data_IF_922315426427
#
_entry.id   IF_922315426427
#
_cell.length_a   1.000
_cell.length_b   1.000
_cell.length_c   1.000
_cell.angle_alpha   90.00
_cell.angle_beta   90.00
_cell.angle_gamma   90.00
#
_symmetry.space_group_name_H-M   'P 1'
#
loop_
_entity.id
_entity.type
_entity.pdbx_description
1 polymer ?
#
# COMPACT_ATOMS: atom_id res chain seq x y z
N UNK A 1 12.15 -26.19 5.75
CA UNK A 1 10.66 -26.37 6.05
C UNK A 1 10.74 -24.91 5.78
N UNK A 2 10.04 -24.49 4.49
CA UNK A 2 10.18 -22.47 4.98
C UNK A 2 9.12 -22.59 3.49
N UNK A 3 9.06 -23.01 2.66
CA UNK A 3 8.59 -22.61 1.49
C UNK A 3 7.18 -22.73 0.82
N UNK A 4 6.77 -23.30 1.88
CA UNK A 4 4.86 -23.58 2.08
C UNK A 4 4.33 -22.83 2.71
N UNK A 5 3.86 -21.58 2.96
CA UNK A 5 3.43 -20.81 3.83
C UNK A 5 2.12 -20.25 2.67
N UNK A 6 0.81 -20.63 2.54
CA UNK A 6 -0.19 -20.05 2.13
C UNK A 6 -0.39 -18.54 2.52
N UNK A 7 -0.37 -17.64 1.66
CA UNK A 7 -0.86 -16.28 2.27
C UNK A 7 -1.79 -15.94 1.45
N UNK A 8 -2.67 -16.41 0.10
CA UNK A 8 -3.70 -16.53 -0.29
C UNK A 8 -4.75 -17.58 -0.66
N UNK A 9 -5.93 -17.66 -0.37
CA UNK A 9 -6.53 -18.70 -1.36
C UNK A 9 -7.88 -17.95 -1.89
N UNK A 10 -8.17 -18.97 -2.42
CA UNK A 10 -9.56 -18.97 -3.53
C UNK A 10 -10.04 -20.28 -2.82
N UNK A 11 -11.63 -20.11 -3.01
CA UNK A 11 -12.84 -21.55 -2.57
C UNK A 11 -13.74 -21.43 -3.67
N UNK A 12 -13.51 -21.85 -4.66
CA UNK A 12 -15.31 -22.05 -5.23
C UNK A 12 -15.52 -20.92 -6.11
N UNK A 13 -14.78 -20.20 -6.35
CA UNK A 13 -15.17 -18.51 -6.52
C UNK A 13 -15.35 -18.88 -8.40
N UNK A 14 -16.93 -17.92 -8.46
CA UNK A 14 -17.45 -17.71 -9.88
C UNK A 14 -17.66 -16.20 -10.12
N UNK A 15 -17.80 -15.89 -11.42
CA UNK A 15 -18.06 -14.65 -11.53
C UNK A 15 -18.80 -14.20 -12.47
N UNK A 16 -19.99 -13.96 -12.08
CA UNK A 16 -21.15 -13.66 -13.83
C UNK A 16 -21.68 -12.01 -13.58
N UNK A 17 -21.29 -11.85 -15.02
CA UNK A 17 -21.96 -10.40 -15.27
C UNK A 17 -23.56 -10.32 -15.83
N UNK A 18 -23.84 -9.42 -15.36
CA UNK A 18 -25.88 -9.38 -15.95
C UNK A 18 -25.29 -8.95 -17.68
N UNK A 19 -26.79 -9.81 -18.16
CA UNK A 19 -27.47 -10.65 -18.11
C UNK A 19 -27.59 -11.78 -17.51
N UNK A 20 -26.21 -12.73 -18.28
CA UNK A 20 -26.00 -13.92 -17.62
C UNK A 20 -24.72 -14.49 -18.34
N UNK A 21 -23.68 -13.64 -18.28
CA UNK A 21 -22.19 -13.39 -19.01
C UNK A 21 -21.29 -14.17 -17.57
N UNK A 22 -21.19 -16.17 -17.80
CA UNK A 22 -20.13 -16.52 -16.93
C UNK A 22 -18.70 -16.06 -16.92
N UNK A 23 -17.80 -15.35 -16.24
CA UNK A 23 -16.32 -15.13 -17.12
C UNK A 23 -15.58 -15.71 -16.10
N UNK A 24 -16.22 -16.32 -14.59
CA UNK A 24 -15.23 -17.17 -13.57
C UNK A 24 -16.08 -18.19 -13.22
N UNK A 25 -15.41 -19.48 -13.22
CA UNK A 25 -16.45 -20.54 -13.18
C UNK A 25 -15.58 -21.85 -12.59
N UNK A 26 -15.83 -21.75 -10.99
CA UNK A 26 -15.87 -23.05 -9.93
C UNK A 26 -13.89 -22.76 -9.72
N UNK A 27 -13.47 -21.55 -9.19
CA UNK A 27 -11.88 -21.23 -9.69
C UNK A 27 -11.78 -21.74 -7.99
N UNK A 28 -10.67 -22.66 -7.64
CA UNK A 28 -9.88 -23.33 -6.45
C UNK A 28 -8.52 -22.62 -7.01
N UNK A 29 -7.68 -21.81 -6.12
CA UNK A 29 -6.14 -21.18 -6.47
C UNK A 29 -5.91 -20.90 -5.30
N UNK A 30 -4.22 -21.11 -3.95
CA UNK A 30 -3.67 -20.85 -3.54
C UNK A 30 -2.25 -20.30 -3.97
N UNK A 31 -1.81 -19.21 -3.01
CA UNK A 31 -0.73 -19.02 -3.56
C UNK A 31 0.42 -18.93 -2.14
N UNK A 32 1.65 -19.24 -2.62
CA UNK A 32 2.32 -19.56 -1.22
C UNK A 32 3.34 -18.62 -1.56
N UNK A 33 3.61 -17.96 -0.06
CA UNK A 33 4.96 -16.76 0.05
C UNK A 33 6.16 -16.64 -1.10
N UNK A 34 6.18 -15.72 -1.79
CA UNK A 34 7.53 -15.62 -2.79
C UNK A 34 6.94 -16.54 -4.02
N UNK A 35 5.61 -16.67 -4.40
CA UNK A 35 5.55 -17.14 -5.69
C UNK A 35 5.53 -16.20 -6.87
N UNK A 36 5.72 -16.44 -7.78
CA UNK A 36 5.69 -15.70 -9.26
C UNK A 36 4.35 -16.14 -10.08
N UNK A 37 3.61 -15.88 -10.35
CA UNK A 37 2.50 -16.33 -11.08
C UNK A 37 2.07 -15.68 -12.32
N UNK A 38 2.42 -16.11 -13.33
CA UNK A 38 1.48 -15.64 -14.42
C UNK A 38 0.34 -16.07 -15.17
N UNK A 39 -0.51 -15.23 -15.03
CA UNK A 39 -2.10 -15.46 -15.48
C UNK A 39 -2.47 -15.31 -17.14
N UNK A 40 -2.58 -16.10 -17.96
CA UNK A 40 -2.54 -16.25 -19.01
C UNK A 40 -3.89 -16.98 -19.56
N UNK A 41 -4.14 -16.63 -20.97
CA UNK A 41 -5.50 -17.09 -21.52
C UNK A 41 -6.39 -15.68 -22.87
N UNK A 42 -7.30 -16.41 -23.70
CA UNK A 42 -7.66 -15.15 -24.08
C UNK A 42 -8.52 -13.70 -23.90
N UNK A 43 -8.60 -13.08 -24.59
CA UNK A 43 -9.21 -11.54 -24.28
C UNK A 43 -10.56 -11.94 -23.88
N UNK A 44 -11.32 -11.68 -22.67
CA UNK A 44 -12.83 -12.26 -22.09
C UNK A 44 -12.20 -13.52 -21.30
N UNK A 45 -11.01 -14.08 -20.99
CA UNK A 45 -11.18 -15.37 -20.42
C UNK A 45 -11.27 -15.30 -18.58
N UNK A 46 -11.43 -13.99 -18.79
CA UNK A 46 -11.83 -13.40 -17.04
C UNK A 46 -10.73 -13.25 -16.52
N UNK A 47 -9.46 -13.30 -16.79
CA UNK A 47 -7.79 -12.70 -16.22
C UNK A 47 -8.42 -11.08 -15.37
N UNK A 48 -8.78 -10.35 -16.12
CA UNK A 48 -8.88 -8.78 -15.23
C UNK A 48 -10.19 -9.00 -14.62
N UNK A 49 -11.11 -9.81 -14.65
CA UNK A 49 -11.77 -9.77 -13.73
C UNK A 49 -11.31 -11.12 -12.05
N UNK A 50 -10.50 -11.43 -12.11
CA UNK A 50 -9.79 -12.41 -11.52
C UNK A 50 -9.03 -11.86 -10.69
N UNK A 51 -8.38 -10.62 -11.35
CA UNK A 51 -6.87 -10.16 -10.60
C UNK A 51 -7.74 -8.66 -9.58
N UNK A 52 -8.72 -8.24 -10.55
CA UNK A 52 -9.63 -7.48 -9.20
C UNK A 52 -10.59 -7.83 -8.28
N UNK A 53 -11.20 -8.92 -8.55
CA UNK A 53 -11.51 -9.85 -7.11
C UNK A 53 -9.95 -10.23 -6.31
N UNK A 54 -8.81 -10.43 -6.36
CA UNK A 54 -7.64 -10.39 -5.84
C UNK A 54 -7.47 -9.24 -4.95
N UNK A 55 -7.78 -8.34 -5.62
CA UNK A 55 -7.35 -6.88 -5.51
C UNK A 55 -8.35 -6.73 -4.69
N UNK A 56 -9.62 -6.92 -4.29
CA UNK A 56 -10.43 -6.39 -3.47
C UNK A 56 -11.03 -5.17 -4.28
N UNK A 57 -11.35 -4.93 -5.56
CA UNK A 57 -11.78 -4.18 -6.46
C UNK A 57 -13.33 -4.65 -7.16
N UNK A 58 -13.68 -5.78 -7.21
CA UNK A 58 -14.73 -6.08 -7.46
C UNK A 58 -15.54 -7.81 -6.05
N UNK A 59 -15.87 -7.14 -5.59
CA UNK A 59 -16.58 -7.63 -4.59
C UNK A 59 -17.99 -8.56 -4.76
N UNK A 60 -18.53 -8.56 -6.33
CA UNK A 60 -19.70 -9.26 -6.37
C UNK A 60 -19.36 -10.17 -7.45
N UNK A 61 -18.70 -11.64 -6.48
CA UNK A 61 -18.84 -12.72 -6.67
C UNK A 61 -19.31 -13.61 -5.52
N UNK A 62 -19.18 -15.02 -5.96
CA UNK A 62 -19.69 -15.87 -5.63
C UNK A 62 -18.50 -16.80 -4.97
N UNK A 63 -18.31 -17.56 -3.79
CA UNK A 63 -17.22 -18.89 -3.42
C UNK A 63 -16.47 -17.44 -2.44
N UNK A 64 -15.26 -18.14 -1.77
CA UNK A 64 -14.41 -17.54 -0.34
C UNK A 64 -13.19 -16.80 -1.22
N UNK A 65 -12.78 -15.62 -0.36
CA UNK A 65 -11.63 -15.31 -0.81
C UNK A 65 -11.00 -15.30 0.13
N UNK A 66 -9.50 -15.49 0.59
CA UNK A 66 -9.04 -15.35 2.04
C UNK A 66 -7.20 -14.95 1.93
N UNK A 67 -7.26 -14.41 2.52
CA UNK A 67 -5.52 -13.60 2.91
C UNK A 67 -4.86 -13.98 4.79
N UNK A 68 -4.08 -14.40 4.34
CA UNK A 68 -3.42 -14.53 5.53
C UNK A 68 -2.79 -12.95 6.45
N UNK A 69 -3.08 -13.15 7.32
CA UNK A 69 -2.86 -11.66 8.10
C UNK A 69 -1.62 -11.29 8.18
N UNK A 70 -1.64 -10.02 8.67
CA UNK A 70 -0.40 -9.09 7.63
C UNK A 70 -0.22 -8.92 6.62
N UNK A 71 -0.59 -9.62 5.51
CA UNK A 71 -0.23 -9.31 4.16
C UNK A 71 -1.36 -7.92 3.74
N UNK A 72 -0.78 -7.50 2.70
CA UNK A 72 -2.05 -6.45 2.13
C UNK A 72 -1.77 -6.80 -0.15
N UNK A 73 -2.67 -5.89 -0.33
CA UNK A 73 -2.66 -6.48 -2.08
C UNK A 73 -2.47 -5.04 -2.37
N UNK A 74 -1.38 -4.66 -3.23
CA UNK A 74 -0.95 -3.90 -4.58
C UNK A 74 -1.85 -3.88 -5.86
N UNK A 75 -2.65 -3.57 -6.55
CA UNK A 75 -3.34 -3.39 -7.78
C UNK A 75 -2.45 -2.32 -8.96
N UNK A 76 -1.42 -2.77 -9.92
CA UNK A 76 -1.26 -1.85 -10.91
C UNK A 76 -2.10 -2.09 -11.84
N UNK A 77 -2.87 -0.49 -11.94
CA UNK A 77 -3.96 -1.22 -13.58
C UNK A 77 -2.58 -0.47 -15.03
N UNK A 78 -4.18 -1.09 -15.55
CA UNK A 78 -3.30 -0.80 -17.17
C UNK A 78 -3.45 0.17 -17.45
N UNK A 79 -3.84 1.09 -17.03
CA UNK A 79 -3.69 2.72 -17.33
C UNK A 79 -4.01 3.03 -15.72
N UNK A 80 -2.92 3.40 -15.13
CA UNK A 80 -3.01 4.61 -13.78
C UNK A 80 -3.52 5.32 -14.15
N UNK A 81 -4.15 5.56 -12.61
CA UNK A 81 -4.80 7.01 -12.29
C UNK A 81 -3.41 7.78 -11.95
N UNK A 82 -2.89 8.80 -12.31
CA UNK A 82 -1.88 9.97 -11.48
C UNK A 82 -2.53 11.30 -11.14
N UNK A 83 -2.66 11.95 -10.42
CA UNK A 83 -2.76 13.54 -9.81
C UNK A 83 -2.16 14.25 -11.08
N UNK A 84 -2.33 14.77 -12.18
CA UNK A 84 -2.08 15.78 -12.83
C UNK A 84 -1.67 17.16 -12.53
N UNK A 85 -1.68 17.47 -10.99
CA UNK A 85 -1.20 18.49 -10.19
C UNK A 85 -0.43 18.45 -9.51
N UNK A 86 0.09 17.15 -9.18
CA UNK A 86 1.23 16.58 -8.55
C UNK A 86 2.29 16.86 -9.61
N UNK A 87 3.67 16.74 -9.08
CA UNK A 87 5.11 16.45 -10.08
C UNK A 87 5.14 14.72 -9.57
N UNK A 88 6.37 14.65 -10.19
CA UNK A 88 6.37 13.17 -10.37
C UNK A 88 7.26 12.27 -8.99
N UNK A 89 7.79 13.61 -8.57
CA UNK A 89 8.06 13.00 -6.68
C UNK A 89 7.14 12.86 -6.11
N UNK A 90 6.20 13.96 -6.19
CA UNK A 90 4.79 14.12 -5.14
C UNK A 90 4.09 12.84 -5.42
N UNK A 91 4.23 11.91 -6.95
CA UNK A 91 3.53 10.72 -7.18
C UNK A 91 3.96 9.91 -6.19
N UNK A 92 5.65 9.49 -6.29
CA UNK A 92 6.48 8.31 -6.02
C UNK A 92 6.52 8.53 -4.48
N UNK A 93 6.56 9.72 -3.68
CA UNK A 93 5.89 9.58 -2.13
C UNK A 93 4.62 8.86 -2.06
N UNK A 94 3.75 9.02 -2.61
CA UNK A 94 2.67 8.50 -2.26
C UNK A 94 2.83 6.82 -1.61
N UNK A 95 3.79 6.44 -2.89
CA UNK A 95 4.47 5.01 -2.04
C UNK A 95 4.55 5.16 -0.89
N UNK A 96 5.22 5.79 -0.14
CA UNK A 96 5.61 6.04 1.34
C UNK A 96 4.68 7.40 2.44
N UNK A 97 3.37 7.69 1.63
CA UNK A 97 2.58 8.20 2.61
C UNK A 97 2.54 8.49 3.75
N UNK A 98 3.21 7.19 4.46
CA UNK A 98 3.15 7.52 6.39
C UNK A 98 4.24 7.73 6.78
N UNK A 99 5.41 7.64 5.90
CA UNK A 99 6.56 8.10 6.52
C UNK A 99 7.01 9.53 5.75
N UNK A 100 6.69 10.23 4.83
CA UNK A 100 6.34 11.71 4.56
C UNK A 100 5.03 12.01 5.46
N UNK A 101 4.29 11.52 6.00
CA UNK A 101 3.07 12.45 6.90
C UNK A 101 3.87 12.31 8.59
N UNK A 102 4.70 10.94 8.48
CA UNK A 102 5.40 11.22 9.91
C UNK A 102 6.41 11.98 9.55
N UNK A 103 7.01 12.63 9.01
CA UNK A 103 8.16 13.94 8.98
C UNK A 103 7.83 15.29 9.25
N UNK A 104 6.27 15.10 7.81
CA UNK A 104 5.22 16.66 8.51
C UNK A 104 4.97 16.57 9.94
N UNK A 105 4.61 16.09 10.91
CA UNK A 105 4.58 15.92 12.36
C UNK A 105 5.13 15.91 12.97
N UNK A 106 6.77 15.45 12.68
CA UNK A 106 7.81 16.23 13.39
C UNK A 106 8.07 17.34 13.35
N UNK A 107 7.97 17.83 12.05
CA UNK A 107 8.81 19.44 11.48
C UNK A 107 7.36 20.57 12.53
N UNK A 108 6.23 19.91 12.50
CA UNK A 108 5.29 20.76 13.10
C UNK A 108 5.15 21.15 14.53
N UNK A 109 6.01 19.56 14.96
CA UNK A 109 5.86 19.73 16.43
C UNK A 109 7.50 20.36 16.68
N UNK A 110 8.59 20.52 15.83
CA UNK A 110 9.45 21.51 15.87
C UNK A 110 8.86 22.91 15.85
N UNK A 111 8.07 23.35 15.13
CA UNK A 111 7.61 24.41 15.11
C UNK A 111 6.90 24.80 16.40
N UNK A 112 6.31 23.84 16.98
CA UNK A 112 5.96 24.21 18.33
C UNK A 112 7.03 24.86 19.56
N UNK A 113 7.59 24.45 19.13
CA UNK A 113 8.85 24.60 20.27
C UNK A 113 9.40 25.99 20.10
N UNK A 114 8.68 26.91 19.31
CA UNK A 114 9.27 28.18 19.25
C UNK A 114 8.09 29.03 19.39
N UNK A 115 6.82 28.36 19.99
CA UNK A 115 5.81 29.10 20.21
C UNK A 115 5.88 29.51 22.08
N UNK A 116 5.70 30.81 22.29
CA UNK A 116 5.60 31.23 23.42
C UNK A 116 4.83 30.71 24.31
N UNK A 117 3.81 30.23 23.91
CA UNK A 117 2.99 29.35 24.95
C UNK A 117 3.24 27.90 25.56
N UNK A 118 4.09 27.70 24.72
CA UNK A 118 5.25 26.26 25.05
C UNK A 118 6.09 26.68 25.91
N UNK A 119 6.96 27.68 25.65
CA UNK A 119 8.34 27.97 26.17
C UNK A 119 7.66 28.38 27.66
N UNK A 120 6.64 29.07 27.81
CA UNK A 120 6.14 29.68 29.38
C UNK A 120 5.81 28.50 30.21
N UNK A 121 5.17 27.54 29.40
CA UNK A 121 4.30 25.86 30.16
C UNK A 121 5.46 24.93 30.46
N UNK A 122 5.79 24.36 31.22
CA UNK A 122 6.91 23.53 31.86
C UNK A 122 6.30 22.02 31.02
N UNK A 123 5.03 22.15 31.54
CA UNK A 123 4.11 20.68 31.33
C UNK A 123 3.72 20.87 30.24
N UNK A 124 3.59 21.84 29.58
CA UNK A 124 3.25 21.90 27.67
C UNK A 124 4.47 21.02 26.93
N UNK A 125 5.75 22.08 27.50
CA UNK A 125 7.25 21.57 27.27
C UNK A 125 7.02 19.66 26.85
N UNK A 126 7.08 19.67 28.32
CA UNK A 126 7.77 17.76 28.58
C UNK A 126 6.30 17.23 28.05
N UNK A 127 5.09 17.55 27.86
CA UNK A 127 4.24 16.93 27.13
C UNK A 127 4.78 16.93 25.71
N UNK A 128 5.25 17.84 24.82
CA UNK A 128 5.43 18.22 23.22
C UNK A 128 6.79 17.44 23.13
N UNK A 129 7.94 17.19 24.12
CA UNK A 129 8.87 16.31 24.12
C UNK A 129 8.84 15.29 24.18
N UNK A 130 7.92 14.68 24.75
CA UNK A 130 7.25 12.93 24.60
C UNK A 130 6.83 12.80 23.49
N UNK A 131 5.63 13.67 22.39
CA UNK A 131 5.60 13.65 21.31
C UNK A 131 6.05 13.54 20.46
N UNK A 132 7.57 14.60 20.66
CA UNK A 132 8.34 14.31 19.84
C UNK A 132 9.13 13.38 19.54
N UNK A 133 9.37 12.47 20.71
CA UNK A 133 10.38 11.10 20.74
C UNK A 133 9.22 10.51 20.18
N UNK A 134 7.84 9.74 20.48
CA UNK A 134 7.31 8.69 20.38
C UNK A 134 7.33 9.06 17.93
N UNK A 135 7.02 10.02 17.90
CA UNK A 135 7.27 10.28 16.42
C UNK A 135 8.67 9.85 15.55
N UNK A 136 9.84 10.54 16.56
CA UNK A 136 11.13 10.17 15.92
C UNK A 136 11.22 8.49 16.17
N UNK A 137 10.51 7.61 17.23
CA UNK A 137 11.24 6.34 17.45
C UNK A 137 10.29 5.41 15.96
N UNK A 138 9.39 6.04 15.75
CA UNK A 138 8.55 5.71 14.44
C UNK A 138 9.30 6.16 13.40
N UNK A 139 10.16 7.51 13.28
CA UNK A 139 11.03 8.01 11.81
C UNK A 139 11.85 6.94 11.96
N UNK A 140 13.11 6.35 13.21
CA UNK A 140 13.95 5.63 12.98
C UNK A 140 13.86 4.55 12.53
N UNK A 141 12.70 3.64 12.95
CA UNK A 141 12.26 2.48 12.52
C UNK A 141 11.53 2.43 11.24
N UNK A 142 11.61 3.44 10.72
CA UNK A 142 11.14 3.30 8.86
C UNK A 142 12.39 3.74 8.13
N UNK A 143 13.53 4.26 8.73
CA UNK A 143 14.55 4.94 8.11
C UNK A 143 14.44 5.92 7.32
N UNK A 144 13.19 6.52 7.85
CA UNK A 144 12.75 8.32 7.16
C UNK A 144 14.08 8.94 6.97
N UNK A 145 15.39 9.01 7.71
CA UNK A 145 16.77 9.97 7.29
C UNK A 145 17.28 9.81 5.59
N UNK A 146 16.92 8.42 5.52
CA UNK A 146 17.32 8.36 3.63
C UNK A 146 16.11 7.97 3.21
N UNK A 147 15.05 8.80 3.52
CA UNK A 147 13.55 8.99 2.26
C UNK A 147 14.27 9.43 0.83
N UNK A 148 15.02 10.64 0.67
CA UNK A 148 15.62 11.24 -0.32
C UNK A 148 16.32 10.39 -1.33
N UNK A 149 17.12 9.12 -0.69
CA UNK A 149 17.89 8.52 -1.48
C UNK A 149 17.18 7.33 -2.04
N UNK A 150 16.32 7.35 -0.96
CA UNK A 150 15.06 5.57 -1.37
C UNK A 150 14.36 6.06 -2.18
N UNK A 151 13.68 7.35 -2.76
CA UNK A 151 13.21 7.93 -3.62
C UNK A 151 13.81 7.70 -5.52
N UNK A 152 14.94 8.55 -4.69
CA UNK A 152 15.71 8.71 -6.18
C UNK A 152 16.26 7.09 -7.04
N UNK A 153 16.32 6.13 -5.95
CA UNK A 153 16.54 5.01 -6.41
C UNK A 153 15.33 3.83 -6.99
N UNK A 154 13.97 4.68 -6.25
CA UNK A 154 12.75 3.85 -7.12
C UNK A 154 12.74 4.86 -8.16
N UNK A 155 12.57 5.97 -8.17
CA UNK A 155 12.53 7.06 -9.67
C UNK A 155 13.26 6.31 -11.09
N UNK A 156 15.00 6.29 -10.32
CA UNK A 156 15.94 6.15 -11.66
C UNK A 156 15.41 4.75 -12.04
N UNK A 157 14.81 3.29 -10.65
CA UNK A 157 14.83 2.42 -11.31
C UNK A 157 13.10 2.21 -12.17
N UNK A 158 12.21 3.29 -12.31
CA UNK A 158 10.83 3.61 -12.59
C UNK A 158 11.86 3.66 -13.82
N UNK A 159 12.58 4.61 -13.97
CA UNK A 159 12.97 5.72 -15.62
C UNK A 159 12.18 6.83 -15.73
N UNK A 160 11.38 7.18 -14.81
CA UNK A 160 10.84 8.37 -14.36
C UNK A 160 11.51 9.29 -15.12
N UNK A 161 10.64 10.57 -15.71
CA UNK A 161 11.32 11.88 -16.64
C UNK A 161 11.97 12.60 -16.09
#
# INVERSE_FOLDING_TARGET
MGDEKIIFSMAGVSKLYPPQKKVLSNIYLSFFYGAKIGVLGLNGSGKSSLLRIIAGLDNQYQGEVVFSPGYTVGMLEQEPQLDQQKTVKEIVEEGVHETVALLKKFEAINEQFADPAILDDADAMTNLIEKQGEVQEKLDHLGAWDLDAKLQRAMDALRTP
#
